data_IF_567659885174
#
_entry.id   IF_567659885174
#
_cell.length_a   1.000
_cell.length_b   1.000
_cell.length_c   1.000
_cell.angle_alpha   90.00
_cell.angle_beta   90.00
_cell.angle_gamma   90.00
#
_symmetry.space_group_name_H-M   'P 1'
#
loop_
_entity.id
_entity.type
_entity.pdbx_description
1 polymer ?
#
# COMPACT_ATOMS: atom_id res chain seq x y z
N UNK A 1 6.46 -28.92 10.12
CA UNK A 1 7.27 -29.13 11.17
C UNK A 1 8.79 -28.72 11.74
N UNK A 2 9.82 -28.86 11.42
CA UNK A 2 11.13 -28.46 11.08
C UNK A 2 11.39 -26.95 11.41
N UNK A 3 10.78 -26.78 10.05
CA UNK A 3 10.22 -25.27 9.85
C UNK A 3 9.48 -23.95 11.20
N UNK A 4 8.84 -24.90 12.03
CA UNK A 4 7.80 -24.49 13.26
C UNK A 4 9.24 -24.44 14.06
N UNK A 5 9.41 -25.39 14.52
CA UNK A 5 10.42 -25.48 15.66
C UNK A 5 11.27 -24.58 15.45
N UNK A 6 11.90 -24.54 14.13
CA UNK A 6 13.18 -23.36 14.00
C UNK A 6 12.73 -21.87 14.81
N UNK A 7 11.44 -21.42 14.42
CA UNK A 7 10.42 -20.50 15.04
C UNK A 7 10.05 -19.77 16.29
N UNK A 8 9.73 -20.77 17.00
CA UNK A 8 10.09 -21.00 18.40
C UNK A 8 11.26 -20.86 18.93
N UNK A 9 12.57 -21.32 18.77
CA UNK A 9 13.66 -21.12 19.33
C UNK A 9 13.94 -19.59 18.56
N UNK A 10 13.40 -19.37 17.73
CA UNK A 10 14.25 -17.75 17.32
C UNK A 10 13.44 -16.80 17.91
N UNK A 11 11.98 -17.08 17.98
CA UNK A 11 11.24 -16.05 19.14
C UNK A 11 11.49 -16.06 20.36
N UNK A 12 12.38 -17.09 21.30
CA UNK A 12 12.62 -17.67 22.46
C UNK A 12 14.09 -16.91 22.72
N UNK A 13 14.78 -16.48 21.52
CA UNK A 13 15.76 -15.93 21.29
C UNK A 13 15.88 -14.42 21.34
N UNK A 14 14.99 -14.12 20.79
CA UNK A 14 14.44 -12.44 21.11
C UNK A 14 14.06 -11.71 21.92
N UNK A 15 13.07 -12.81 22.85
CA UNK A 15 12.32 -12.68 24.36
C UNK A 15 14.00 -12.89 25.20
N UNK A 16 14.39 -13.35 25.20
CA UNK A 16 16.13 -13.67 25.95
C UNK A 16 17.13 -12.45 25.58
N UNK A 17 16.25 -11.77 24.32
CA UNK A 17 17.52 -10.32 23.97
C UNK A 17 16.71 -9.27 24.60
N UNK A 18 15.51 -9.01 24.73
CA UNK A 18 14.46 -7.87 24.89
C UNK A 18 14.51 -8.18 26.49
N UNK A 19 14.39 -9.40 27.40
CA UNK A 19 14.38 -9.60 28.98
C UNK A 19 15.86 -9.06 29.36
N UNK A 20 17.03 -9.30 28.45
CA UNK A 20 18.45 -8.33 28.54
C UNK A 20 18.46 -7.14 28.70
N UNK A 21 17.41 -6.79 27.18
CA UNK A 21 17.94 -5.16 27.40
C UNK A 21 16.97 -4.50 29.12
N UNK A 22 15.66 -5.19 28.84
CA UNK A 22 14.80 -4.04 30.04
C UNK A 22 15.63 -4.57 31.03
N UNK A 23 15.83 -5.37 31.54
CA UNK A 23 17.20 -5.31 32.74
C UNK A 23 18.33 -4.94 32.82
N UNK A 24 19.12 -4.44 31.67
CA UNK A 24 19.98 -3.19 31.67
C UNK A 24 19.23 -2.19 31.50
N UNK A 25 17.98 -1.46 31.31
CA UNK A 25 17.39 -0.41 31.62
C UNK A 25 16.74 -0.32 32.64
N UNK A 26 16.32 -1.63 33.66
CA UNK A 26 16.06 -1.35 34.84
C UNK A 26 16.86 -1.35 35.85
N UNK A 27 17.98 -1.89 35.84
CA UNK A 27 18.97 -1.66 36.67
C UNK A 27 19.66 -0.18 36.38
N UNK A 28 20.03 -0.15 35.20
CA UNK A 28 19.85 1.47 34.86
C UNK A 28 19.50 2.39 35.66
N UNK A 29 18.07 2.51 35.59
CA UNK A 29 16.93 3.39 36.32
C UNK A 29 17.56 3.08 38.00
N UNK A 30 17.69 1.91 38.06
CA UNK A 30 17.46 1.60 39.60
C UNK A 30 19.19 2.55 40.04
N UNK A 31 19.73 2.39 39.37
CA UNK A 31 21.12 3.30 40.06
C UNK A 31 21.07 4.87 39.85
N UNK A 32 19.84 5.18 38.76
CA UNK A 32 19.86 6.22 38.44
C UNK A 32 19.32 7.02 39.84
N UNK A 33 17.94 6.73 40.25
CA UNK A 33 17.31 6.58 41.13
C UNK A 33 17.94 6.78 42.32
N UNK A 34 19.03 5.77 42.56
CA UNK A 34 19.89 5.35 43.96
C UNK A 34 20.92 6.99 43.98
N UNK A 35 21.25 7.53 42.88
CA UNK A 35 22.31 8.74 42.16
C UNK A 35 20.90 9.48 43.20
N UNK A 36 19.81 9.97 42.58
CA UNK A 36 19.20 10.90 42.49
C UNK A 36 18.07 11.39 44.00
N UNK A 37 18.65 9.83 44.63
CA UNK A 37 17.80 9.57 45.96
C UNK A 37 18.76 10.19 46.74
N UNK A 38 20.12 10.28 46.58
CA UNK A 38 21.60 10.86 47.52
C UNK A 38 21.46 12.56 46.84
N UNK A 39 20.36 13.39 47.88
CA UNK A 39 20.26 14.51 48.22
C UNK A 39 19.57 15.52 46.88
N UNK A 40 17.95 15.43 47.46
CA UNK A 40 16.96 16.34 46.76
C UNK A 40 16.70 16.11 45.54
N UNK A 41 15.83 15.92 44.51
CA UNK A 41 14.69 15.92 43.61
C UNK A 41 13.87 14.76 43.82
N UNK A 42 12.24 15.39 44.00
CA UNK A 42 11.00 14.14 44.21
C UNK A 42 10.52 15.10 42.97
N UNK A 43 11.45 16.36 41.75
CA UNK A 43 10.74 16.32 40.87
C UNK A 43 11.05 16.04 39.84
N UNK A 44 12.01 15.36 39.57
CA UNK A 44 12.71 14.54 38.64
C UNK A 44 12.08 12.99 37.96
N UNK A 45 11.71 12.29 39.25
CA UNK A 45 10.59 11.04 39.39
C UNK A 45 9.38 11.22 39.11
N UNK A 46 8.84 12.41 38.62
CA UNK A 46 7.36 12.47 38.73
C UNK A 46 7.12 12.14 36.74
N UNK A 47 8.40 12.42 36.14
CA UNK A 47 7.95 12.74 34.67
C UNK A 47 8.39 11.24 33.98
N UNK A 48 9.29 10.15 34.77
CA UNK A 48 9.62 9.49 34.45
C UNK A 48 8.72 7.91 35.06
N UNK A 49 8.14 8.22 35.58
CA UNK A 49 6.96 7.24 36.02
C UNK A 49 5.44 7.58 34.93
N UNK A 50 4.94 8.57 34.03
CA UNK A 50 4.14 8.33 33.50
C UNK A 50 4.29 7.72 31.76
N UNK A 51 5.29 7.23 31.03
CA UNK A 51 5.63 6.40 29.86
C UNK A 51 5.94 5.19 30.11
N UNK A 52 5.25 4.04 30.32
CA UNK A 52 5.50 3.11 30.20
C UNK A 52 4.65 2.13 29.42
N UNK A 53 4.65 1.87 27.91
CA UNK A 53 4.34 1.21 27.12
C UNK A 53 4.92 -0.80 27.33
N UNK A 54 3.87 -1.46 27.45
CA UNK A 54 3.70 -2.91 28.33
C UNK A 54 4.20 -3.70 27.22
N UNK A 55 5.01 -4.89 26.85
CA UNK A 55 5.62 -5.69 25.59
C UNK A 55 4.47 -6.16 24.79
N UNK A 56 2.70 -6.02 25.22
CA UNK A 56 1.89 -6.29 24.50
C UNK A 56 1.06 -5.40 23.96
N UNK A 57 1.34 -4.17 24.51
CA UNK A 57 1.53 -2.53 23.65
C UNK A 57 2.18 -2.55 22.59
N UNK A 58 3.77 -2.88 22.71
CA UNK A 58 4.52 -3.20 22.10
C UNK A 58 4.40 -3.35 20.28
N UNK A 59 3.48 -4.72 20.42
CA UNK A 59 3.64 -5.55 19.55
C UNK A 59 2.32 -4.96 18.48
N UNK A 60 1.44 -4.06 19.18
CA UNK A 60 0.40 -4.00 18.29
C UNK A 60 0.70 -2.57 17.68
N UNK A 61 1.95 -2.23 17.60
CA UNK A 61 2.40 -0.54 17.15
C UNK A 61 2.40 -0.90 16.27
N UNK A 62 1.62 0.37 14.72
CA UNK A 62 2.47 0.21 13.51
C UNK A 62 3.69 1.13 13.44
N UNK A 63 3.99 0.69 12.27
CA UNK A 63 5.63 0.94 12.01
C UNK A 63 5.63 2.81 11.87
N UNK A 64 4.48 3.76 11.83
CA UNK A 64 5.14 4.68 12.06
C UNK A 64 4.78 5.45 13.63
N UNK A 65 3.97 4.60 14.66
CA UNK A 65 4.14 4.45 15.94
C UNK A 65 5.64 4.32 16.85
N UNK A 66 5.96 3.64 16.24
CA UNK A 66 7.03 2.59 16.58
C UNK A 66 8.34 3.61 16.13
N UNK A 67 7.90 4.46 14.95
CA UNK A 67 9.23 5.43 14.40
C UNK A 67 8.93 7.02 15.13
N UNK A 68 7.90 7.47 16.18
CA UNK A 68 7.24 8.44 16.41
C UNK A 68 8.32 8.11 17.72
N UNK A 69 8.21 6.62 18.29
CA UNK A 69 8.68 6.27 19.34
C UNK A 69 9.87 6.34 19.74
N UNK A 70 10.75 5.77 18.59
CA UNK A 70 12.34 6.23 18.85
C UNK A 70 12.58 7.35 18.84
N UNK A 71 12.05 8.50 17.67
CA UNK A 71 12.58 9.61 17.48
C UNK A 71 12.18 10.28 19.12
N UNK A 72 11.04 10.21 19.67
CA UNK A 72 11.09 10.61 20.95
C UNK A 72 11.98 10.02 22.04
N UNK A 73 12.49 9.07 21.84
CA UNK A 73 13.29 8.68 22.85
C UNK A 73 14.80 9.13 22.45
N UNK A 74 15.09 9.48 21.40
CA UNK A 74 16.34 10.14 20.92
C UNK A 74 16.26 11.43 21.34
N UNK A 75 14.95 12.09 21.07
CA UNK A 75 14.56 13.11 21.65
C UNK A 75 15.01 13.70 23.00
N UNK A 76 14.35 13.25 23.47
CA UNK A 76 14.19 12.88 25.06
C UNK A 76 15.76 12.54 25.98
N UNK A 77 16.75 11.65 25.24
CA UNK A 77 18.05 11.06 25.65
C UNK A 77 18.89 12.50 25.22
N UNK A 78 18.34 13.05 24.26
CA UNK A 78 19.26 14.79 23.78
C UNK A 78 18.76 15.75 24.82
N UNK A 79 18.21 15.97 25.21
CA UNK A 79 17.25 16.58 26.38
C UNK A 79 17.17 15.97 27.69
N UNK A 80 17.55 15.23 28.10
CA UNK A 80 18.18 15.13 29.22
C UNK A 80 19.46 15.20 29.29
N UNK A 81 20.40 15.23 28.41
CA UNK A 81 21.95 15.85 27.98
C UNK A 81 22.29 16.69 28.40
N UNK A 82 21.45 17.79 27.84
CA UNK A 82 21.43 19.20 27.80
C UNK A 82 21.02 19.85 29.37
N UNK A 83 19.54 19.02 30.05
CA UNK A 83 19.34 19.43 31.10
C UNK A 83 19.96 19.04 32.35
N UNK A 84 20.61 18.24 31.91
CA UNK A 84 21.83 17.75 33.02
C UNK A 84 23.25 18.33 33.27
N UNK A 85 23.54 18.83 32.00
CA UNK A 85 25.05 20.00 32.27
C UNK A 85 24.50 20.82 32.38
N UNK A 86 22.76 21.80 32.59
CA UNK A 86 22.44 23.17 33.35
C UNK A 86 21.88 22.52 34.77
N UNK A 87 21.44 21.29 35.13
CA UNK A 87 21.20 21.51 36.72
C UNK A 87 22.64 20.89 37.62
N UNK A 88 23.86 20.64 36.77
CA UNK A 88 24.80 20.40 37.36
C UNK A 88 26.07 21.51 37.63
N UNK A 89 25.32 22.46 36.37
CA UNK A 89 26.35 24.07 36.80
C UNK A 89 25.74 24.54 37.88
N UNK A 90 24.06 24.46 38.10
CA UNK A 90 23.31 25.37 38.80
C UNK A 90 23.58 24.56 40.39
N UNK A 91 23.99 23.47 40.75
CA UNK A 91 24.23 22.60 41.97
C UNK A 91 25.88 22.48 42.42
N UNK A 92 26.74 23.10 41.53
CA UNK A 92 27.83 23.86 41.62
C UNK A 92 28.55 22.52 41.27
N UNK A 93 28.43 21.74 40.89
CA UNK A 93 29.33 20.25 40.90
C UNK A 93 30.80 20.41 40.15
N UNK A 94 31.98 19.97 40.52
CA UNK A 94 32.86 20.27 40.28
C UNK A 94 33.51 19.51 39.19
N UNK A 95 34.05 20.57 38.09
CA UNK A 95 34.26 20.18 36.56
C UNK A 95 34.93 19.15 36.37
N UNK A 96 36.04 18.69 36.99
CA UNK A 96 36.10 16.41 36.98
C UNK A 96 35.09 15.75 36.58
N UNK A 97 34.03 15.98 37.66
CA UNK A 97 33.05 15.41 37.78
C UNK A 97 32.08 15.22 36.79
N UNK A 98 31.73 16.83 36.49
CA UNK A 98 31.04 17.03 35.36
C UNK A 98 31.44 16.56 33.99
N UNK A 99 33.04 16.18 34.08
CA UNK A 99 33.61 16.09 32.68
C UNK A 99 33.19 14.21 33.24
N UNK A 100 33.37 13.81 33.86
CA UNK A 100 33.10 12.33 33.97
C UNK A 100 32.12 12.14 33.91
N UNK A 101 30.88 12.60 33.98
CA UNK A 101 29.62 11.82 33.62
C UNK A 101 29.32 12.59 32.14
N UNK A 102 30.20 13.72 31.39
CA UNK A 102 29.44 13.39 30.03
C UNK A 102 30.00 12.84 29.12
N UNK A 103 31.55 12.26 29.60
CA UNK A 103 32.20 11.13 29.07
C UNK A 103 31.21 9.86 29.10
N UNK A 104 30.84 9.67 30.17
CA UNK A 104 30.34 8.27 30.65
C UNK A 104 28.94 8.13 29.82
N UNK A 105 27.79 9.59 29.90
CA UNK A 105 26.76 9.83 28.73
C UNK A 105 26.93 9.70 27.28
N UNK A 106 28.21 10.39 26.88
CA UNK A 106 28.64 10.16 25.72
C UNK A 106 29.11 8.54 25.19
N UNK A 107 29.70 7.75 26.29
CA UNK A 107 29.73 6.17 25.97
C UNK A 107 28.44 5.55 25.65
N UNK A 108 27.37 6.15 26.36
CA UNK A 108 25.99 5.23 26.62
C UNK A 108 25.32 5.29 25.01
N UNK A 109 25.70 6.67 24.72
CA UNK A 109 24.83 6.80 23.61
C UNK A 109 25.98 6.50 22.18
N UNK A 110 26.72 6.27 22.62
CA UNK A 110 27.27 5.60 21.86
C UNK A 110 27.05 4.31 21.22
N UNK A 111 27.01 3.63 22.74
CA UNK A 111 27.37 2.08 22.66
C UNK A 111 25.35 2.10 22.18
N UNK A 112 24.56 2.93 22.83
CA UNK A 112 23.38 2.41 22.09
C UNK A 112 23.19 2.74 20.53
N UNK A 113 24.25 3.66 19.79
CA UNK A 113 24.07 3.96 18.49
C UNK A 113 24.35 2.28 17.82
N UNK A 114 25.87 2.37 18.25
CA UNK A 114 26.40 1.25 17.77
C UNK A 114 25.54 -0.37 18.05
N UNK A 115 24.62 -0.59 19.37
CA UNK A 115 23.74 -1.45 19.25
C UNK A 115 22.83 -0.85 18.45
N UNK A 116 22.18 0.00 18.29
CA UNK A 116 21.10 -0.05 17.21
C UNK A 116 21.36 -0.36 15.94
N UNK A 117 22.85 0.58 15.39
CA UNK A 117 23.59 0.18 14.39
C UNK A 117 23.32 -1.59 13.89
N UNK A 118 24.32 -2.13 14.82
CA UNK A 118 24.49 -4.07 14.80
C UNK A 118 23.12 -4.65 14.49
N UNK A 119 22.06 -3.82 15.20
CA UNK A 119 21.37 -5.20 15.32
C UNK A 119 19.96 -4.66 14.01
N UNK A 120 20.33 -2.96 13.64
CA UNK A 120 19.84 -2.99 12.32
C UNK A 120 19.92 -3.33 11.26
N UNK A 121 21.49 -3.88 11.86
CA UNK A 121 22.59 -4.20 10.05
C UNK A 121 22.12 -6.21 10.12
N UNK A 122 21.85 -6.37 11.34
CA UNK A 122 21.90 -7.70 11.41
C UNK A 122 20.40 -8.07 11.17
N UNK A 123 19.46 -7.29 11.46
CA UNK A 123 17.91 -7.50 10.85
C UNK A 123 17.62 -7.17 9.44
N UNK A 124 18.34 -5.88 8.94
CA UNK A 124 18.64 -5.72 7.56
C UNK A 124 18.77 -7.03 6.67
N UNK A 125 19.77 -7.50 7.40
CA UNK A 125 20.77 -8.64 6.48
C UNK A 125 20.11 -9.84 6.58
N UNK A 126 19.59 -10.26 7.65
CA UNK A 126 18.50 -10.88 7.79
C UNK A 126 17.26 -11.42 6.88
N UNK A 127 16.67 -9.82 6.89
CA UNK A 127 15.70 -9.35 6.13
C UNK A 127 15.67 -9.43 4.54
N UNK A 128 17.29 -8.48 4.18
CA UNK A 128 17.74 -8.91 2.83
C UNK A 128 18.04 -10.07 1.96
N UNK A 129 18.54 -11.16 3.00
CA UNK A 129 18.17 -12.63 3.04
C UNK A 129 17.35 -13.26 2.73
N UNK A 130 16.02 -12.94 3.58
CA UNK A 130 14.71 -13.59 3.50
C UNK A 130 13.67 -13.22 2.76
N UNK A 131 13.90 -11.42 2.08
CA UNK A 131 12.92 -11.21 1.24
C UNK A 131 13.08 -10.10 0.45
N UNK A 132 14.59 -9.80 -0.11
CA UNK A 132 15.54 -9.07 -0.81
C UNK A 132 15.73 -7.54 -0.04
N UNK A 133 16.10 -6.38 -0.69
CA UNK A 133 16.45 -5.95 -0.09
C UNK A 133 14.57 -4.85 0.41
N UNK A 134 15.36 -3.96 1.32
CA UNK A 134 14.11 -3.09 1.78
C UNK A 134 13.04 -2.66 0.89
N UNK A 135 13.53 -1.89 -0.38
CA UNK A 135 12.97 -1.60 -1.19
C UNK A 135 11.82 -2.10 -2.16
N UNK A 136 12.92 -3.73 -2.33
CA UNK A 136 12.01 -5.06 -3.21
C UNK A 136 10.85 -5.35 -2.42
N UNK A 137 11.36 -5.43 -1.05
CA UNK A 137 10.26 -6.25 0.05
C UNK A 137 8.63 -5.16 0.39
N UNK A 138 9.14 -3.76 0.13
CA UNK A 138 8.29 -2.40 0.06
C UNK A 138 7.22 -2.75 -1.39
N UNK A 139 7.89 -2.91 -2.45
CA UNK A 139 7.59 -3.39 -3.32
C UNK A 139 6.42 -4.73 -3.46
N UNK A 140 6.92 -6.05 -2.59
CA UNK A 140 5.96 -6.77 -2.73
C UNK A 140 5.21 -6.45 -1.51
N UNK A 141 5.30 -5.89 -0.50
CA UNK A 141 4.18 -5.70 0.44
C UNK A 141 3.16 -4.83 0.10
N UNK A 142 3.21 -3.56 -0.88
CA UNK A 142 3.18 -2.97 -1.62
C UNK A 142 2.01 -3.89 -2.87
N UNK A 143 2.40 -4.69 -3.49
CA UNK A 143 2.49 -5.49 -4.44
C UNK A 143 0.94 -6.36 -3.39
N UNK A 144 1.14 -6.92 -2.47
CA UNK A 144 0.53 -7.51 -1.57
C UNK A 144 -1.28 -7.08 -0.38
N UNK A 145 -0.52 -5.66 -0.55
CA UNK A 145 -1.06 -4.72 1.03
C UNK A 145 -2.33 -3.64 -0.18
N UNK A 146 -1.24 -3.21 -1.26
CA UNK A 146 -2.46 -2.42 -2.02
C UNK A 146 -3.90 -3.20 -2.56
N UNK A 147 -4.62 -2.27 -2.71
CA UNK A 147 -6.12 -3.11 -3.26
C UNK A 147 -5.26 -4.07 -4.60
N UNK A 148 -6.29 -5.55 -4.43
CA UNK A 148 -6.00 -6.36 -5.54
C UNK A 148 -6.23 -5.76 -6.91
N UNK A 149 -7.09 -4.78 -6.70
CA UNK A 149 -7.11 -3.68 -7.76
C UNK A 149 -6.11 -2.81 -8.86
N UNK A 150 -5.55 -2.44 -7.70
CA UNK A 150 -4.62 -1.49 -7.49
C UNK A 150 -3.14 -2.20 -8.33
N UNK A 151 -2.99 -3.23 -7.76
CA UNK A 151 -1.78 -3.81 -8.39
C UNK A 151 -1.88 -4.87 -9.66
N UNK A 152 -3.08 -5.00 -10.04
CA UNK A 152 -3.42 -5.54 -11.27
C UNK A 152 -4.19 -3.91 -12.22
N UNK A 153 -4.21 -3.20 -11.98
CA UNK A 153 -4.07 -1.93 -13.11
C UNK A 153 -2.96 -1.34 -12.84
N UNK A 154 -1.92 -1.22 -12.35
CA UNK A 154 -0.79 -0.56 -12.39
C UNK A 154 0.53 -2.19 -12.81
N UNK A 155 0.27 -3.20 -12.68
CA UNK A 155 0.66 -3.90 -13.31
C UNK A 155 0.40 -3.98 -15.21
N UNK A 156 -0.85 -3.67 -15.69
CA UNK A 156 -1.43 -3.66 -16.87
C UNK A 156 -0.78 -1.88 -17.44
N UNK A 157 -0.81 -0.90 -17.00
CA UNK A 157 -0.08 -0.33 -16.96
C UNK A 157 1.52 -0.08 -17.51
N UNK A 158 2.33 -0.80 -16.35
CA UNK A 158 3.43 -1.06 -16.63
C UNK A 158 3.77 -1.84 -18.15
N UNK A 159 3.27 -3.00 -18.37
CA UNK A 159 3.42 -3.64 -19.50
C UNK A 159 3.41 -2.92 -20.87
N UNK A 160 1.82 -2.13 -20.53
CA UNK A 160 1.23 -1.11 -22.13
C UNK A 160 2.72 0.01 -22.06
N UNK A 161 3.32 0.58 -20.95
CA UNK A 161 4.55 1.13 -21.00
C UNK A 161 5.59 0.52 -21.47
N UNK A 162 5.77 -0.62 -20.96
CA UNK A 162 6.98 -0.93 -21.85
C UNK A 162 7.14 -1.33 -23.14
N UNK A 163 5.53 -1.53 -23.89
CA UNK A 163 5.66 -1.86 -25.08
C UNK A 163 5.97 -0.75 -25.86
N UNK A 164 5.08 0.61 -25.58
CA UNK A 164 5.51 1.60 -25.44
C UNK A 164 6.80 1.96 -25.93
N UNK A 165 7.70 1.76 -24.95
CA UNK A 165 8.80 2.40 -24.80
C UNK A 165 9.50 1.41 -26.13
N UNK A 166 9.25 0.12 -26.13
CA UNK A 166 10.06 -0.66 -27.38
C UNK A 166 9.84 -0.31 -28.58
N UNK A 167 8.58 0.79 -28.69
CA UNK A 167 8.15 0.96 -30.04
C UNK A 167 8.90 2.31 -30.04
N UNK A 168 8.89 3.32 -29.09
CA UNK A 168 9.48 4.45 -29.29
C UNK A 168 11.27 4.37 -29.55
N UNK A 169 11.78 3.33 -28.90
CA UNK A 169 13.21 3.45 -29.34
C UNK A 169 13.64 2.30 -30.59
N UNK A 170 12.32 2.00 -31.00
CA UNK A 170 12.64 1.24 -32.37
C UNK A 170 12.95 -0.43 -32.74
N UNK A 171 13.03 -0.82 -31.28
CA UNK A 171 12.94 -2.05 -30.82
C UNK A 171 12.18 -2.88 -31.31
N UNK A 172 10.60 -2.32 -31.43
CA UNK A 172 9.39 -2.80 -32.02
C UNK A 172 8.67 -2.39 -33.50
N UNK A 173 9.11 -2.63 -34.48
CA UNK A 173 7.82 -2.00 -35.54
C UNK A 173 6.41 -1.64 -35.07
N UNK A 174 5.67 -1.08 -35.94
CA UNK A 174 4.83 -0.54 -35.32
C UNK A 174 3.42 -2.21 -35.19
N UNK A 175 3.84 -2.46 -36.34
CA UNK A 175 3.11 -3.72 -36.42
C UNK A 175 3.80 -5.09 -35.36
N UNK A 176 4.59 -5.13 -34.98
CA UNK A 176 4.90 -5.82 -34.06
C UNK A 176 4.61 -5.28 -32.61
N UNK A 177 4.28 -3.99 -32.67
CA UNK A 177 3.64 -3.41 -31.41
C UNK A 177 2.50 -3.46 -31.23
N UNK A 178 1.65 -3.20 -32.25
CA UNK A 178 0.14 -3.38 -32.25
C UNK A 178 0.06 -5.18 -31.94
N UNK A 179 1.01 -6.33 -32.30
CA UNK A 179 0.48 -7.56 -31.72
C UNK A 179 0.81 -7.87 -30.34
N UNK A 180 1.82 -7.71 -29.45
CA UNK A 180 2.22 -7.55 -28.32
C UNK A 180 1.29 -6.81 -27.49
N UNK A 181 0.69 -5.75 -28.05
CA UNK A 181 -0.71 -4.86 -27.63
C UNK A 181 -1.73 -5.42 -26.92
N UNK A 182 -1.98 -6.18 -28.44
CA UNK A 182 -3.16 -7.09 -28.40
C UNK A 182 -3.25 -8.57 -27.54
N UNK A 183 -1.83 -9.25 -27.65
CA UNK A 183 -1.89 -9.97 -26.47
C UNK A 183 -1.88 -9.62 -25.69
N UNK A 184 -1.24 -8.19 -24.88
CA UNK A 184 -2.05 -7.65 -23.38
C UNK A 184 -3.13 -7.28 -23.27
N UNK A 185 -3.35 -7.27 -24.14
CA UNK A 185 -5.25 -6.72 -24.02
C UNK A 185 -6.11 -8.11 -23.71
N UNK A 186 -5.69 -9.32 -24.51
CA UNK A 186 -6.83 -10.55 -24.10
C UNK A 186 -6.29 -10.84 -22.51
N UNK A 187 -4.86 -11.46 -22.35
CA UNK A 187 -4.32 -11.21 -21.25
C UNK A 187 -4.94 -10.95 -20.14
N UNK A 188 -4.87 -9.16 -19.93
CA UNK A 188 -4.98 -8.20 -18.71
C UNK A 188 -7.12 -8.39 -18.79
N UNK A 189 -7.44 -8.76 -19.73
CA UNK A 189 -8.65 -8.34 -19.81
C UNK A 189 -9.37 -9.28 -19.01
N UNK A 190 -9.09 -10.78 -19.62
CA UNK A 190 -9.49 -11.84 -18.87
C UNK A 190 -8.82 -12.06 -17.11
N UNK A 191 -7.88 -11.28 -17.07
CA UNK A 191 -7.22 -11.45 -16.01
C UNK A 191 -7.76 -10.91 -14.88
N UNK A 192 -8.01 -9.30 -15.32
CA UNK A 192 -8.37 -8.27 -13.94
C UNK A 192 -9.92 -8.81 -13.90
N UNK A 193 -11.05 -9.25 -14.95
CA UNK A 193 -12.06 -9.25 -14.36
C UNK A 193 -12.42 -10.75 -14.05
N UNK A 194 -11.47 -12.02 -14.02
CA UNK A 194 -11.94 -12.99 -13.64
C UNK A 194 -11.15 -12.59 -11.67
N UNK A 195 -10.07 -12.26 -11.48
CA UNK A 195 -9.38 -11.75 -10.76
C UNK A 195 -11.01 -11.10 -9.29
N UNK A 196 -11.14 -9.81 -10.20
CA UNK A 196 -12.10 -9.17 -9.23
C UNK A 196 -13.38 -9.80 -9.24
N UNK A 197 -13.91 -10.77 -10.29
CA UNK A 197 -14.76 -11.69 -9.95
C UNK A 197 -14.58 -12.90 -8.75
N UNK A 198 -13.53 -13.50 -8.87
CA UNK A 198 -13.13 -14.45 -7.58
C UNK A 198 -13.21 -13.60 -6.12
N UNK A 199 -12.96 -12.42 -6.26
CA UNK A 199 -12.64 -11.75 -4.97
C UNK A 199 -13.90 -11.14 -4.63
N UNK A 200 -14.81 -10.99 -5.32
CA UNK A 200 -16.58 -11.20 -4.64
C UNK A 200 -17.12 -12.25 -4.53
N UNK A 201 -16.47 -13.45 -4.22
CA UNK A 201 -17.37 -14.24 -4.02
C UNK A 201 -18.21 -15.18 -5.42
N UNK A 202 -17.40 -14.60 -6.77
CA UNK A 202 -17.63 -15.75 -7.82
C UNK A 202 -17.06 -16.65 -8.60
N UNK A 203 -17.30 -17.89 -8.92
CA UNK A 203 -16.63 -18.81 -9.33
C UNK A 203 -15.59 -18.40 -10.68
N UNK A 204 -14.36 -19.03 -10.15
CA UNK A 204 -13.40 -19.03 -10.98
C UNK A 204 -13.61 -19.23 -12.57
N UNK A 205 -13.93 -20.08 -12.73
CA UNK A 205 -14.52 -20.64 -13.98
C UNK A 205 -15.83 -19.63 -15.24
N UNK A 206 -15.51 -18.80 -15.53
CA UNK A 206 -16.48 -17.49 -16.41
C UNK A 206 -17.58 -18.37 -17.50
N UNK A 207 -18.84 -18.11 -17.08
CA UNK A 207 -20.39 -18.16 -18.03
C UNK A 207 -19.32 -18.22 -19.04
N UNK A 208 -20.14 -18.84 -20.25
CA UNK A 208 -20.30 -18.61 -22.09
C UNK A 208 -20.63 -17.26 -22.04
N UNK A 209 -22.09 -16.83 -20.77
CA UNK A 209 -22.45 -15.04 -21.39
C UNK A 209 -20.91 -14.18 -21.18
N UNK A 210 -20.43 -14.30 -19.94
CA UNK A 210 -19.19 -13.62 -19.63
C UNK A 210 -18.31 -13.63 -20.48
N UNK A 211 -17.74 -14.84 -20.96
CA UNK A 211 -16.88 -14.91 -22.11
C UNK A 211 -17.00 -14.38 -23.26
N UNK A 212 -18.11 -14.39 -23.74
CA UNK A 212 -18.77 -14.09 -24.83
C UNK A 212 -18.75 -12.07 -24.61
N UNK A 213 -19.10 -11.87 -23.85
CA UNK A 213 -19.03 -10.36 -23.32
C UNK A 213 -17.45 -9.42 -23.16
N UNK A 214 -16.43 -10.45 -22.78
CA UNK A 214 -15.21 -10.31 -22.46
C UNK A 214 -14.45 -10.44 -24.04
N UNK A 215 -14.63 -11.56 -24.87
CA UNK A 215 -14.37 -11.35 -25.77
C UNK A 215 -14.64 -10.23 -27.38
N UNK A 216 -16.38 -10.11 -26.91
CA UNK A 216 -16.85 -8.60 -27.39
C UNK A 216 -15.54 -7.46 -27.30
N UNK A 217 -15.68 -7.27 -25.82
CA UNK A 217 -14.94 -5.84 -25.68
C UNK A 217 -13.30 -6.09 -26.08
N UNK A 218 -12.89 -7.52 -25.78
CA UNK A 218 -11.18 -7.39 -26.80
C UNK A 218 -11.32 -6.45 -28.20
N UNK A 219 -12.71 -7.69 -28.56
CA UNK A 219 -12.54 -7.05 -30.16
C UNK A 219 -12.99 -5.67 -30.49
N UNK A 220 -13.38 -5.21 -29.56
CA UNK A 220 -13.59 -3.49 -29.74
C UNK A 220 -12.35 -2.94 -29.64
N UNK A 221 -11.66 -3.22 -28.46
CA UNK A 221 -10.40 -2.37 -28.11
C UNK A 221 -9.18 -2.76 -29.37
N UNK A 222 -8.84 -3.95 -29.94
CA UNK A 222 -8.45 -4.44 -30.97
C UNK A 222 -8.48 -3.09 -32.54
N UNK A 223 -9.95 -3.02 -32.16
CA UNK A 223 -10.01 -2.07 -33.83
C UNK A 223 -9.22 -0.57 -33.45
N UNK A 224 -9.16 -0.04 -32.04
CA UNK A 224 -8.53 1.38 -31.48
C UNK A 224 -7.29 1.41 -32.00
N UNK A 225 -6.51 0.32 -31.43
CA UNK A 225 -5.59 -0.24 -31.58
C UNK A 225 -5.16 -0.33 -32.98
N UNK A 226 -5.84 -1.05 -33.84
CA UNK A 226 -5.45 -1.11 -35.14
C UNK A 226 -5.45 0.74 -35.73
N UNK A 227 -6.58 1.48 -35.67
CA UNK A 227 -6.72 3.00 -35.75
C UNK A 227 -4.99 3.49 -35.75
N UNK A 228 -4.83 3.22 -33.90
CA UNK A 228 -3.91 4.10 -33.51
C UNK A 228 -2.28 3.70 -34.15
N UNK A 229 -2.65 2.57 -34.52
CA UNK A 229 -1.12 2.10 -35.55
C UNK A 229 -1.39 2.81 -36.68
N UNK A 230 -2.42 2.84 -36.90
CA UNK A 230 -2.42 3.61 -38.75
C UNK A 230 -1.86 5.16 -38.56
N UNK A 231 -2.31 5.94 -37.37
CA UNK A 231 -2.29 7.04 -37.52
C UNK A 231 -0.56 6.94 -36.82
N UNK A 232 0.16 6.33 -36.39
CA UNK A 232 1.95 6.15 -36.01
C UNK A 232 2.36 6.17 -37.43
N UNK A 233 1.41 4.94 -38.36
CA UNK A 233 2.01 4.58 -39.26
C UNK A 233 2.26 5.87 -40.60
N UNK A 234 1.13 6.39 -40.26
CA UNK A 234 0.60 7.97 -41.46
C UNK A 234 1.38 8.81 -40.72
N UNK A 235 1.35 9.30 -39.65
CA UNK A 235 2.46 10.15 -39.15
C UNK A 235 3.94 10.31 -39.53
N UNK A 236 4.00 9.20 -39.19
CA UNK A 236 5.74 8.27 -39.28
C UNK A 236 5.87 9.07 -38.32
N UNK A 237 6.61 7.91 -37.36
CA UNK A 237 6.86 8.32 -36.11
C UNK A 237 7.76 9.36 -36.17
N UNK A 238 8.93 9.63 -36.17
CA UNK A 238 9.72 10.73 -36.39
C UNK A 238 8.81 12.31 -35.99
N UNK A 239 7.39 12.25 -36.19
CA UNK A 239 6.58 13.33 -35.96
C UNK A 239 5.81 13.27 -35.13
N UNK A 240 5.52 12.10 -34.86
CA UNK A 240 4.18 12.10 -33.38
C UNK A 240 5.67 11.76 -32.26
N UNK A 241 5.17 12.52 -31.07
CA UNK A 241 5.65 13.23 -29.42
C UNK A 241 5.67 11.53 -29.18
N UNK A 242 6.43 11.28 -28.46
CA UNK A 242 6.86 10.03 -27.13
C UNK A 242 5.76 10.18 -26.31
N UNK A 243 5.53 11.48 -25.89
CA UNK A 243 4.59 11.50 -25.02
C UNK A 243 3.18 11.30 -25.59
N UNK A 244 2.74 11.69 -26.56
CA UNK A 244 1.56 11.66 -27.03
C UNK A 244 1.05 10.27 -27.15
N UNK A 245 2.14 9.24 -27.72
CA UNK A 245 1.79 7.85 -28.02
C UNK A 245 1.53 6.71 -26.76
N UNK A 246 2.87 7.77 -25.58
CA UNK A 246 2.06 6.91 -23.73
C UNK A 246 0.47 7.95 -23.78
N UNK A 247 0.77 8.62 -23.58
CA UNK A 247 -1.01 8.89 -23.31
C UNK A 247 -1.90 8.46 -23.98
N UNK A 248 -1.66 8.27 -25.09
CA UNK A 248 -3.01 7.69 -26.05
C UNK A 248 -2.90 5.91 -25.60
N UNK A 249 -1.77 5.27 -25.23
CA UNK A 249 -1.36 4.24 -24.74
C UNK A 249 -2.19 3.80 -23.09
N UNK A 250 -1.95 4.71 -22.29
CA UNK A 250 -2.75 4.56 -21.23
C UNK A 250 -4.06 4.72 -20.93
N UNK A 251 -5.00 4.99 -22.26
CA UNK A 251 -6.26 4.91 -22.37
C UNK A 251 -6.67 3.51 -22.48
N UNK A 252 -5.79 2.45 -22.87
CA UNK A 252 -6.01 1.29 -23.06
C UNK A 252 -6.03 0.10 -21.65
N UNK A 253 -4.77 1.25 -20.52
CA UNK A 253 -5.02 0.37 -19.27
C UNK A 253 -6.05 1.40 -18.42
N UNK A 254 -6.40 2.02 -18.72
CA UNK A 254 -7.88 2.93 -17.96
C UNK A 254 -9.17 1.55 -17.98
N UNK A 255 -9.33 1.00 -18.96
CA UNK A 255 -10.58 0.25 -19.47
C UNK A 255 -10.29 -0.66 -18.16
N UNK A 256 -9.10 -1.59 -17.98
CA UNK A 256 -9.05 -2.08 -16.49
C UNK A 256 -9.77 -1.59 -15.42
N UNK A 257 -9.96 -0.67 -15.12
CA UNK A 257 -11.19 0.13 -14.30
C UNK A 257 -12.74 -0.56 -14.28
N UNK A 258 -12.68 -0.49 -15.58
CA UNK A 258 -14.23 -1.23 -16.00
C UNK A 258 -14.16 -2.54 -16.11
N UNK A 259 -13.09 -3.67 -16.58
CA UNK A 259 -13.36 -4.77 -16.60
C UNK A 259 -13.40 -5.24 -14.74
N UNK A 260 -12.63 -4.82 -14.08
CA UNK A 260 -12.99 -4.86 -12.65
C UNK A 260 -14.28 -4.61 -11.66
N UNK A 261 -14.80 -3.12 -12.49
CA UNK A 261 -16.21 -3.13 -12.16
C UNK A 261 -17.03 -4.42 -12.41
N UNK A 262 -16.85 -4.40 -14.14
CA UNK A 262 -17.93 -5.80 -14.05
C UNK A 262 -17.76 -7.19 -13.66
N UNK A 263 -16.37 -7.27 -13.71
CA UNK A 263 -15.67 -8.67 -12.78
C UNK A 263 -16.34 -8.84 -11.64
N UNK A 264 -16.68 -7.58 -10.63
CA UNK A 264 -17.37 -7.98 -9.59
C UNK A 264 -18.13 -7.55 -9.84
N UNK A 265 -19.70 -6.78 -10.65
CA UNK A 265 -20.71 -6.88 -10.75
C UNK A 265 -21.02 -8.42 -11.02
N UNK A 266 -20.36 -9.01 -11.86
CA UNK A 266 -21.00 -10.26 -13.10
C UNK A 266 -21.21 -11.46 -11.23
N UNK A 267 -19.76 -11.02 -10.27
CA UNK A 267 -20.18 -12.03 -9.41
C UNK A 267 -21.42 -12.38 -8.46
N UNK A 268 -22.04 -10.87 -8.12
CA UNK A 268 -23.58 -10.71 -7.68
C UNK A 268 -24.75 -11.33 -8.94
N UNK A 269 -24.25 -11.95 -10.17
CA UNK A 269 -25.16 -12.53 -10.84
C UNK A 269 -26.48 -13.05 -10.46
N UNK A 270 -27.92 -13.23 -10.98
CA UNK A 270 -29.00 -13.61 -9.44
C UNK A 270 -29.10 -13.62 -8.51
N UNK A 271 -28.20 -12.86 -7.27
CA UNK A 271 -28.39 -12.34 -6.12
C UNK A 271 -28.74 -10.69 -5.91
N UNK A 272 -29.53 -11.23 -4.76
CA UNK A 272 -30.53 -9.56 -4.37
C UNK A 272 -29.43 -8.44 -3.69
N UNK A 273 -28.59 -8.27 -4.36
CA UNK A 273 -27.72 -7.09 -4.29
C UNK A 273 -28.15 -5.70 -4.99
N UNK A 274 -28.03 -4.81 -4.23
CA UNK A 274 -28.36 -2.99 -4.43
C UNK A 274 -26.96 -2.99 -5.27
N UNK A 275 -26.87 -1.87 -6.14
CA UNK A 275 -25.65 -1.99 -6.82
C UNK A 275 -25.86 0.25 -7.16
N UNK A 276 -25.52 0.99 -6.02
CA UNK A 276 -25.30 2.28 -6.42
C UNK A 276 -23.97 2.81 -7.36
N UNK A 277 -24.82 3.65 -7.97
CA UNK A 277 -23.79 4.50 -9.04
C UNK A 277 -23.28 5.56 -8.27
N UNK A 278 -22.18 5.64 -7.78
CA UNK A 278 -20.94 6.79 -7.27
C UNK A 278 -20.41 7.28 -7.70
N UNK A 279 -20.58 8.96 -8.03
CA UNK A 279 -20.11 9.82 -8.04
C UNK A 279 -18.54 10.12 -7.42
N UNK A 280 -17.47 10.08 -8.21
CA UNK A 280 -15.96 10.24 -7.84
C UNK A 280 -15.55 11.39 -7.62
N UNK A 281 -14.26 11.76 -6.83
CA UNK A 281 -13.74 13.11 -6.86
C UNK A 281 -12.95 13.42 -8.39
N UNK A 282 -13.31 14.55 -8.54
CA UNK A 282 -13.96 15.87 -8.30
C UNK A 282 -14.76 15.83 -8.83
N UNK A 283 -16.16 16.39 -7.70
CA UNK A 283 -17.09 16.14 -8.20
C UNK A 283 -17.40 16.86 -9.77
N UNK A 284 -16.99 18.16 -9.97
CA UNK A 284 -17.56 19.37 -10.91
C UNK A 284 -16.90 18.17 -12.31
N UNK A 285 -15.94 17.20 -12.47
CA UNK A 285 -15.65 16.79 -13.81
C UNK A 285 -16.85 15.48 -13.96
N UNK A 286 -17.89 15.53 -13.35
CA UNK A 286 -18.62 14.59 -14.34
C UNK A 286 -19.37 14.64 -15.58
N UNK A 287 -19.73 13.88 -16.74
CA UNK A 287 -20.27 14.19 -17.81
C UNK A 287 -21.94 14.54 -16.94
N UNK A 288 -22.69 14.88 -17.98
CA UNK A 288 -24.09 14.92 -17.91
C UNK A 288 -25.11 13.57 -17.74
N UNK A 289 -24.29 12.73 -18.12
CA UNK A 289 -25.06 11.15 -17.89
C UNK A 289 -24.68 10.50 -16.48
N UNK A 290 -23.63 11.00 -16.04
CA UNK A 290 -23.27 10.42 -14.52
C UNK A 290 -24.27 11.06 -13.39
N UNK A 291 -24.35 12.18 -13.28
CA UNK A 291 -25.90 12.25 -12.59
C UNK A 291 -26.52 11.15 -12.78
N UNK A 292 -27.19 11.62 -13.41
CA UNK A 292 -28.29 10.81 -14.11
C UNK A 292 -28.21 9.15 -13.44
N UNK A 293 -27.37 8.75 -13.81
CA UNK A 293 -27.11 7.05 -13.33
C UNK A 293 -27.05 7.07 -12.22
N UNK A 294 -26.61 8.22 -11.17
CA UNK A 294 -26.26 7.90 -9.61
C UNK A 294 -27.81 7.94 -9.00
N UNK A 295 -28.62 9.11 -9.57
CA UNK A 295 -29.90 9.49 -9.42
C UNK A 295 -30.83 8.50 -9.49
N UNK A 296 -30.65 7.55 -10.41
CA UNK A 296 -31.14 6.50 -10.82
C UNK A 296 -31.37 5.02 -9.80
N UNK A 297 -29.96 5.45 -9.21
CA UNK A 297 -29.82 3.95 -8.28
C UNK A 297 -30.61 3.73 -6.89
N UNK A 298 -31.10 2.46 -6.55
CA UNK A 298 -29.65 1.07 -6.70
C UNK A 298 -30.30 0.97 -8.43
N UNK A 299 -29.29 -0.03 -8.65
CA UNK A 299 -29.54 -1.12 -9.65
C UNK A 299 -29.40 -2.42 -8.98
N UNK A 300 -29.43 -3.43 -9.72
CA UNK A 300 -29.08 -5.03 -10.06
C UNK A 300 -28.01 -5.30 -11.15
N UNK A 301 -27.41 -6.47 -11.05
CA UNK A 301 -26.69 -7.15 -12.30
C UNK A 301 -27.24 -6.48 -13.52
N UNK A 302 -28.37 -7.31 -13.36
CA UNK A 302 -29.49 -7.29 -14.97
C UNK A 302 -29.68 -6.07 -15.12
N UNK A 303 -30.10 -5.09 -14.33
CA UNK A 303 -30.88 -3.83 -14.67
C UNK A 303 -29.58 -2.87 -14.87
N UNK A 304 -28.25 -2.50 -14.67
CA UNK A 304 -27.30 -2.01 -14.28
C UNK A 304 -26.96 -1.11 -15.92
N UNK A 305 -27.05 -0.05 -16.78
CA UNK A 305 -27.02 -0.09 -18.19
C UNK A 305 -26.03 0.04 -18.65
N UNK A 306 -24.61 0.22 -18.20
CA UNK A 306 -23.28 0.22 -18.48
C UNK A 306 -22.07 0.47 -17.12
N UNK A 307 -20.71 0.37 -17.70
CA UNK A 307 -19.74 0.07 -16.26
C UNK A 307 -19.23 2.15 -16.30
N UNK A 308 -19.02 1.90 -15.11
CA UNK A 308 -17.95 3.42 -14.77
C UNK A 308 -16.74 3.14 -15.95
N UNK A 309 -16.61 4.22 -17.00
CA UNK A 309 -15.36 4.01 -18.31
C UNK A 309 -15.43 3.18 -19.11
N UNK A 310 -16.81 2.52 -19.31
CA UNK A 310 -17.15 1.61 -20.81
C UNK A 310 -16.88 1.98 -21.57
N UNK A 311 -17.02 3.59 -21.61
CA UNK A 311 -17.46 4.51 -23.20
C UNK A 311 -19.00 4.60 -23.74
N UNK A 312 -19.74 4.20 -22.72
CA UNK A 312 -21.31 4.21 -23.29
C UNK A 312 -22.00 5.40 -22.47
N UNK A 313 -20.87 5.95 -21.87
CA UNK A 313 -21.11 7.61 -21.17
C UNK A 313 -20.47 8.67 -21.69
N UNK A 314 -20.98 10.16 -21.39
CA UNK A 314 -20.21 10.85 -22.55
C UNK A 314 -18.62 11.77 -22.04
N UNK A 315 -18.50 11.08 -21.15
CA UNK A 315 -17.49 10.90 -20.52
C UNK A 315 -16.07 9.73 -20.59
N UNK A 316 -16.88 8.69 -21.60
CA UNK A 316 -15.85 7.60 -21.97
C UNK A 316 -14.95 6.98 -21.10
N UNK A 317 -14.40 6.57 -21.43
CA UNK A 317 -13.34 5.91 -20.25
C UNK A 317 -12.13 6.63 -19.64
N UNK A 318 -13.04 8.17 -19.37
CA UNK A 318 -12.31 9.09 -18.59
C UNK A 318 -13.13 9.44 -17.27
N UNK A 319 -14.27 8.38 -17.00
CA UNK A 319 -15.04 8.22 -15.43
C UNK A 319 -14.41 8.65 -14.72
N UNK A 320 -14.98 8.94 -13.71
CA UNK A 320 -14.41 8.83 -12.36
C UNK A 320 -15.28 8.34 -11.10
N UNK A 321 -16.59 7.99 -11.79
CA UNK A 321 -17.41 7.26 -10.68
C UNK A 321 -16.82 5.84 -10.66
N UNK A 322 -17.54 4.82 -9.46
CA UNK A 322 -17.97 3.51 -9.12
C UNK A 322 -19.30 3.26 -8.91
N UNK A 323 -18.74 2.09 -8.36
CA UNK A 323 -20.11 1.02 -8.04
C UNK A 323 -19.84 1.14 -6.98
N UNK A 324 -21.25 1.04 -5.37
CA UNK A 324 -20.92 0.92 -4.33
C UNK A 324 -22.04 -0.49 -4.43
N UNK A 325 -22.48 -1.80 -3.46
CA UNK A 325 -22.34 -2.80 -3.20
C UNK A 325 -23.16 -2.90 -2.17
N UNK A 326 -24.60 -3.54 -2.03
CA UNK A 326 -25.18 -3.39 -0.71
C UNK A 326 -26.36 -4.51 -0.67
N UNK A 327 -25.54 -5.65 -0.42
CA UNK A 327 -26.30 -6.62 -0.12
C UNK A 327 -27.06 -7.00 1.16
N UNK A 328 -28.50 -7.53 1.25
CA UNK A 328 -29.52 -8.04 1.74
C UNK A 328 -30.05 -9.21 2.03
N UNK A 329 -30.16 -9.20 3.40
CA UNK A 329 -30.61 -10.92 3.76
C UNK A 329 -32.04 -10.99 3.53
N UNK A 330 -32.56 -12.68 4.22
CA UNK A 330 -33.97 -12.76 3.75
C UNK A 330 -35.03 -11.75 4.57
N UNK A 331 -34.89 -10.89 5.39
CA UNK A 331 -35.25 -9.81 6.19
C UNK A 331 -35.26 -8.53 5.38
N UNK A 332 -34.01 -7.93 4.91
CA UNK A 332 -34.55 -6.90 4.30
C UNK A 332 -32.86 -6.58 5.06
N UNK A 333 -32.29 -6.50 5.60
CA UNK A 333 -31.19 -5.94 6.58
C UNK A 333 -30.50 -6.29 6.01
N UNK A 334 -29.37 -4.94 6.16
CA UNK A 334 -27.72 -5.05 5.43
C UNK A 334 -27.24 -6.17 5.66
N UNK A 335 -26.67 -6.88 4.91
CA UNK A 335 -26.02 -8.20 5.44
C UNK A 335 -23.99 -7.51 5.16
N UNK A 336 -23.98 -7.31 4.11
CA UNK A 336 -22.91 -6.49 3.72
C UNK A 336 -22.50 -4.86 3.20
N UNK A 337 -21.69 -4.19 3.56
CA UNK A 337 -21.52 -2.72 2.76
C UNK A 337 -20.30 -2.85 2.63
N UNK A 338 -19.80 -2.71 0.93
CA UNK A 338 -18.65 -2.67 0.55
C UNK A 338 -17.59 -1.90 1.42
N UNK A 339 -16.59 -2.25 1.85
CA UNK A 339 -15.30 -1.65 2.58
C UNK A 339 -15.91 -2.30 4.40
N UNK A 340 -16.57 -2.79 4.85
CA UNK A 340 -16.94 -3.82 5.46
C UNK A 340 -16.70 -5.46 4.97
N UNK A 341 -15.45 -5.60 5.26
CA UNK A 341 -15.08 -6.89 4.20
C UNK A 341 -14.90 -7.81 5.75
N UNK A 342 -15.84 -8.69 6.52
CA UNK A 342 -15.87 -9.57 7.30
C UNK A 342 -14.68 -10.44 7.98
#
# INVERSE_FOLDING_TARGET
MIKLYEQTEQEKLLDGYIDKVDKVWRDSKKELQAVMRGKQSKAALGLLASKTITADEAANLSRQQLKTIMVSVKDGISELSAETVKHAEILGWEAQQLAGLVERVGWQKKLADDVTKSVYDRLSNVFDAKYGSLKEYEQCMDRMWGSKKANLLDAFKDEIAGHVDGLVSGDLTSAAWERVMADTFAKQHEGIYTAARIEYGGAEDLTKENLNWLHKEIAEEQKYLKNFRADIDAADLANVSPDAIRARADLYAGKGNTLYQAGKTSAFEGQEVEIYWELGLPITEHCDDCPDLAANSPYTAETLPCFPGDGNTTCMTNCYCSLQYIGKNANGDIEFEEGEII
#
